data_IF_192476786159
#
_entry.id   IF_192476786159
#
_cell.length_a   1.000
_cell.length_b   1.000
_cell.length_c   1.000
_cell.angle_alpha   90.00
_cell.angle_beta   90.00
_cell.angle_gamma   90.00
#
_symmetry.space_group_name_H-M   'P 1'
#
loop_
_entity.id
_entity.type
_entity.pdbx_description
1 polymer ?
#
# COMPACT_ATOMS: atom_id res chain seq x y z
N UNK A 1 8.16 61.27 -8.85
CA UNK A 1 8.90 61.78 -8.30
C UNK A 1 8.58 62.36 -6.52
N UNK A 2 9.46 62.09 -5.50
CA UNK A 2 10.86 60.95 -6.02
C UNK A 2 11.25 60.02 -4.64
N UNK A 3 11.98 58.83 -4.58
CA UNK A 3 12.60 58.36 -3.45
C UNK A 3 14.15 59.04 -3.30
N UNK A 4 15.52 58.33 -2.56
CA UNK A 4 15.19 57.66 -1.16
C UNK A 4 15.99 58.09 0.13
N UNK A 5 16.47 57.43 0.74
CA UNK A 5 17.57 56.96 1.89
C UNK A 5 18.12 57.76 2.75
N UNK A 6 19.43 57.52 3.31
CA UNK A 6 19.36 56.62 4.07
C UNK A 6 20.70 56.57 5.23
N UNK A 7 21.34 55.55 5.91
CA UNK A 7 22.48 55.76 6.24
C UNK A 7 22.67 56.91 7.43
N UNK A 8 23.47 56.38 9.09
CA UNK A 8 23.73 55.43 9.70
C UNK A 8 25.59 55.92 9.81
N UNK A 9 25.55 56.61 11.31
CA UNK A 9 26.90 56.41 11.98
C UNK A 9 26.88 57.20 13.32
N UNK A 10 27.72 56.01 14.15
CA UNK A 10 28.21 56.10 15.68
C UNK A 10 28.90 57.09 16.04
N UNK A 11 29.16 57.40 17.06
CA UNK A 11 29.74 56.77 18.82
C UNK A 11 29.33 57.59 19.79
N UNK A 12 29.44 56.92 21.05
CA UNK A 12 30.46 57.91 22.07
C UNK A 12 30.48 56.83 23.35
N UNK A 13 31.11 56.97 24.36
CA UNK A 13 31.14 56.35 25.66
C UNK A 13 30.13 56.53 27.28
N UNK A 14 29.95 56.57 27.68
CA UNK A 14 29.24 57.08 29.19
C UNK A 14 29.04 55.73 30.34
N UNK A 15 29.98 55.54 31.20
CA UNK A 15 29.81 54.30 32.18
C UNK A 15 29.69 55.28 33.70
N UNK A 16 29.33 54.37 34.58
CA UNK A 16 29.77 54.58 36.01
C UNK A 16 28.63 53.12 37.12
N UNK A 17 29.43 53.21 37.79
CA UNK A 17 28.65 51.94 38.69
C UNK A 17 28.55 52.88 40.17
N UNK A 18 27.48 52.45 41.03
CA UNK A 18 26.91 51.94 42.54
C UNK A 18 25.79 51.33 42.30
N UNK A 19 25.91 51.05 44.06
CA UNK A 19 24.57 50.16 44.27
C UNK A 19 24.57 50.31 46.25
N UNK A 20 23.54 49.22 46.41
CA UNK A 20 22.43 49.27 47.66
C UNK A 20 21.53 49.23 47.15
N UNK A 21 20.25 49.66 47.96
CA UNK A 21 19.97 48.71 49.17
C UNK A 21 19.03 47.58 49.22
N UNK A 22 18.35 47.09 50.41
CA UNK A 22 19.35 46.03 51.23
C UNK A 22 17.74 44.94 51.95
N UNK A 23 17.95 43.82 52.30
CA UNK A 23 17.01 42.90 53.28
C UNK A 23 15.76 42.47 53.01
N UNK A 24 14.93 41.59 53.52
CA UNK A 24 14.78 40.52 53.53
C UNK A 24 13.46 39.54 53.72
N UNK A 25 13.43 38.51 53.90
CA UNK A 25 12.82 37.28 54.25
C UNK A 25 11.56 37.36 55.05
N UNK A 26 10.32 36.26 54.64
CA UNK A 26 9.17 35.18 55.54
C UNK A 26 8.72 34.45 54.32
N UNK A 27 8.43 33.36 54.36
CA UNK A 27 7.98 32.96 55.61
C UNK A 27 6.24 32.81 55.93
N UNK A 28 6.38 31.16 56.89
CA UNK A 28 4.81 30.85 57.63
C UNK A 28 3.48 31.06 56.46
N UNK A 29 2.36 30.59 57.17
CA UNK A 29 1.88 29.42 57.54
C UNK A 29 0.09 29.57 57.46
N UNK A 30 -0.35 28.41 57.36
CA UNK A 30 -0.89 27.15 57.45
C UNK A 30 -2.18 26.35 57.09
N UNK A 31 -2.64 24.92 56.86
CA UNK A 31 -3.66 24.67 57.53
C UNK A 31 -3.73 23.17 57.19
N UNK A 32 -3.49 21.78 58.19
CA UNK A 32 -4.04 21.29 58.94
C UNK A 32 -5.78 20.65 58.79
N UNK A 33 -5.87 19.29 59.11
CA UNK A 33 -4.99 18.03 59.64
C UNK A 33 -6.73 17.26 59.88
N UNK A 34 -5.80 16.25 60.14
CA UNK A 34 -6.54 14.90 60.69
C UNK A 34 -5.99 13.54 60.44
N UNK A 35 -5.62 12.47 61.65
CA UNK A 35 -4.97 12.24 62.50
C UNK A 35 -5.43 10.78 63.13
N UNK A 36 -3.91 9.96 63.35
CA UNK A 36 -3.91 8.76 64.33
C UNK A 36 -2.78 8.29 64.34
N UNK A 37 -1.52 8.25 64.75
CA UNK A 37 -1.65 7.45 66.05
C UNK A 37 -1.60 6.40 65.92
N UNK A 38 -0.64 5.13 66.29
CA UNK A 38 0.42 5.89 67.55
C UNK A 38 2.34 4.86 67.31
N UNK A 39 2.59 5.22 68.44
CA UNK A 39 3.87 4.81 68.87
C UNK A 39 4.71 3.84 68.25
N UNK A 40 6.13 3.80 68.43
CA UNK A 40 7.17 3.73 68.93
C UNK A 40 8.64 3.38 68.59
N UNK A 41 9.49 3.80 69.10
CA UNK A 41 11.06 4.00 68.78
C UNK A 41 11.64 2.96 69.93
N UNK A 42 12.88 2.10 69.08
CA UNK A 42 13.95 2.35 69.19
C UNK A 42 14.89 1.58 68.35
N UNK A 43 15.61 2.32 67.97
CA UNK A 43 17.24 1.87 67.66
C UNK A 43 17.90 0.78 67.63
N UNK A 44 18.14 -0.06 66.38
CA UNK A 44 19.50 -1.05 66.56
C UNK A 44 19.82 -1.42 65.15
N UNK A 45 21.22 -0.84 65.41
CA UNK A 45 22.37 -1.55 64.05
C UNK A 45 22.81 -1.73 62.92
N UNK A 46 23.52 -0.89 62.32
CA UNK A 46 24.46 -1.47 61.44
C UNK A 46 24.27 -1.95 60.04
N UNK A 47 24.04 -1.81 59.06
CA UNK A 47 24.78 -2.29 57.71
C UNK A 47 24.62 -3.81 57.92
N UNK A 48 24.08 -4.29 56.17
CA UNK A 48 24.26 -5.56 55.72
C UNK A 48 24.40 -4.79 54.21
N UNK A 49 24.82 -5.24 52.99
CA UNK A 49 24.66 -4.72 52.04
C UNK A 49 23.57 -5.72 51.32
N UNK A 50 22.58 -5.19 50.76
CA UNK A 50 22.01 -6.04 49.59
C UNK A 50 21.55 -5.52 48.60
N UNK A 51 21.88 -5.54 47.29
CA UNK A 51 22.12 -5.32 46.35
C UNK A 51 21.20 -6.42 45.41
N UNK A 52 19.94 -5.98 46.12
CA UNK A 52 18.72 -6.63 45.28
C UNK A 52 18.86 -6.11 43.26
N UNK A 53 18.82 -7.03 42.49
CA UNK A 53 18.77 -7.28 40.93
C UNK A 53 17.29 -6.26 40.81
N UNK A 54 17.08 -5.25 39.81
CA UNK A 54 15.97 -5.26 39.02
C UNK A 54 15.66 -6.51 38.23
N UNK A 55 14.77 -7.28 38.75
CA UNK A 55 14.48 -8.11 37.81
C UNK A 55 13.15 -7.84 36.68
N UNK A 56 14.34 -8.59 35.57
CA UNK A 56 13.71 -8.16 34.62
C UNK A 56 12.03 -8.91 34.11
N UNK A 57 11.03 -8.15 34.54
CA UNK A 57 9.83 -9.04 34.52
C UNK A 57 9.68 -9.36 32.92
N UNK A 58 10.32 -10.73 32.52
CA UNK A 58 10.20 -10.60 31.06
C UNK A 58 8.24 -10.64 30.44
N UNK A 59 7.89 -10.58 29.97
CA UNK A 59 6.79 -10.45 29.05
C UNK A 59 6.43 -11.83 28.69
N UNK A 60 5.91 -12.59 29.11
CA UNK A 60 5.86 -14.51 28.98
C UNK A 60 4.98 -14.10 27.05
N UNK A 61 4.48 -12.90 26.93
CA UNK A 61 4.41 -12.74 24.98
C UNK A 61 5.25 -12.86 24.41
N UNK A 62 6.53 -12.28 24.18
CA UNK A 62 7.60 -12.26 23.31
C UNK A 62 7.64 -13.75 22.74
N UNK A 63 7.40 -14.82 23.38
CA UNK A 63 7.84 -16.52 23.41
C UNK A 63 6.78 -17.10 22.31
N UNK A 64 5.57 -15.98 21.96
CA UNK A 64 5.03 -16.82 20.62
C UNK A 64 4.82 -15.82 19.73
N UNK A 65 5.68 -14.87 19.71
CA UNK A 65 5.97 -13.97 18.64
C UNK A 65 6.16 -13.96 17.43
N UNK A 66 8.06 -15.15 17.52
CA UNK A 66 8.60 -15.79 16.55
C UNK A 66 7.29 -16.44 15.55
N UNK A 67 6.60 -16.94 15.88
CA UNK A 67 5.78 -17.93 15.03
C UNK A 67 4.90 -16.51 14.50
N UNK A 68 5.30 -15.86 14.80
CA UNK A 68 4.02 -14.47 13.78
C UNK A 68 4.78 -13.82 12.84
N UNK A 69 5.93 -14.45 11.98
CA UNK A 69 6.72 -13.78 11.33
C UNK A 69 6.78 -14.47 10.20
N UNK A 70 5.50 -15.51 9.42
CA UNK A 70 5.39 -16.22 8.33
C UNK A 70 4.83 -14.95 7.65
N UNK A 71 5.58 -14.56 6.08
CA UNK A 71 5.37 -13.40 5.51
C UNK A 71 4.01 -13.95 4.92
N UNK A 72 3.00 -13.01 4.77
CA UNK A 72 1.52 -13.47 4.02
C UNK A 72 1.42 -14.13 2.59
N UNK A 73 2.92 -14.16 2.20
CA UNK A 73 2.94 -14.90 0.84
C UNK A 73 3.56 -16.22 0.58
N UNK A 74 2.96 -17.11 1.04
CA UNK A 74 3.87 -18.30 0.32
C UNK A 74 4.83 -18.75 0.60
N UNK A 75 5.49 -19.07 1.53
CA UNK A 75 6.74 -19.58 1.91
C UNK A 75 6.28 -20.54 2.44
N UNK A 76 5.89 -22.00 2.25
CA UNK A 76 5.97 -23.55 3.13
C UNK A 76 7.15 -23.57 3.82
N UNK A 77 7.77 -23.72 5.18
CA UNK A 77 9.05 -24.20 5.65
C UNK A 77 9.29 -25.70 5.39
N UNK A 78 10.70 -25.68 4.72
CA UNK A 78 10.75 -26.82 5.11
C UNK A 78 11.32 -27.17 6.21
N UNK A 79 10.30 -28.75 6.66
CA UNK A 79 10.72 -29.26 7.88
C UNK A 79 12.35 -29.81 7.99
N UNK A 80 13.33 -29.45 8.02
CA UNK A 80 14.51 -29.82 8.32
C UNK A 80 14.26 -30.50 9.75
N UNK A 81 14.39 -32.05 9.90
CA UNK A 81 14.09 -32.88 10.73
C UNK A 81 15.90 -33.20 11.08
N UNK A 82 16.05 -32.64 12.52
CA UNK A 82 17.04 -33.15 12.55
C UNK A 82 17.23 -34.61 13.19
N UNK A 83 17.66 -35.54 12.26
CA UNK A 83 17.46 -36.97 12.60
C UNK A 83 19.14 -37.11 13.55
N UNK A 84 18.71 -37.38 14.85
CA UNK A 84 19.31 -37.44 16.16
C UNK A 84 19.58 -38.85 15.57
N UNK A 85 21.01 -39.70 15.22
CA UNK A 85 20.68 -41.33 14.90
C UNK A 85 21.20 -42.23 15.93
N UNK A 86 20.32 -43.26 15.13
CA UNK A 86 20.71 -45.06 15.53
C UNK A 86 20.43 -45.58 14.37
N UNK A 87 20.82 -46.74 14.55
CA UNK A 87 21.20 -47.68 13.52
C UNK A 87 20.23 -48.30 12.32
N UNK A 88 20.32 -48.89 11.15
CA UNK A 88 20.23 -50.28 10.81
C UNK A 88 19.20 -50.41 9.88
N UNK A 89 18.54 -49.69 8.75
CA UNK A 89 18.00 -49.88 7.92
C UNK A 89 18.15 -49.43 5.99
N UNK A 90 18.10 -49.77 5.40
CA UNK A 90 17.96 -48.86 3.98
C UNK A 90 17.26 -48.29 3.69
N UNK A 91 17.60 -46.62 3.57
CA UNK A 91 17.08 -45.72 2.89
C UNK A 91 16.97 -45.87 1.37
N UNK A 92 15.45 -45.96 0.57
CA UNK A 92 15.32 -45.84 -0.61
C UNK A 92 16.14 -44.10 -0.99
N UNK A 93 16.64 -43.73 -2.17
CA UNK A 93 17.78 -42.91 -2.62
C UNK A 93 17.00 -41.58 -1.99
N UNK A 94 18.08 -39.94 -1.74
CA UNK A 94 17.14 -39.00 -2.36
C UNK A 94 16.88 -38.31 -4.12
N UNK A 95 16.70 -39.67 -4.72
CA UNK A 95 16.43 -38.74 -6.43
C UNK A 95 15.37 -38.17 -6.70
N UNK A 96 14.65 -37.62 -5.94
CA UNK A 96 13.62 -36.80 -6.10
C UNK A 96 14.46 -34.96 -5.95
N UNK A 97 14.66 -35.09 -5.16
CA UNK A 97 15.75 -33.14 -5.18
C UNK A 97 16.44 -32.99 -6.07
N UNK A 98 17.42 -34.29 -6.34
CA UNK A 98 18.08 -33.62 -7.52
C UNK A 98 17.89 -32.38 -9.11
N UNK A 99 16.43 -33.15 -9.09
CA UNK A 99 15.72 -32.92 -10.47
C UNK A 99 15.18 -31.39 -10.16
N UNK A 100 14.83 -30.92 -8.86
CA UNK A 100 14.33 -29.94 -8.74
C UNK A 100 14.80 -28.42 -9.14
N UNK A 101 14.12 -27.62 -10.34
CA UNK A 101 15.19 -26.20 -10.72
C UNK A 101 14.94 -25.19 -10.09
N UNK A 102 16.19 -24.84 -9.03
CA UNK A 102 16.33 -24.03 -8.79
C UNK A 102 16.50 -22.67 -9.67
N UNK A 103 17.19 -21.36 -8.92
CA UNK A 103 17.96 -20.24 -9.55
C UNK A 103 19.43 -20.79 -9.44
N UNK A 104 20.59 -20.91 -9.97
CA UNK A 104 21.80 -21.01 -10.04
C UNK A 104 22.38 -19.62 -8.99
N UNK A 105 21.99 -19.24 -8.09
CA UNK A 105 22.66 -18.23 -7.01
C UNK A 105 21.95 -16.85 -7.48
N UNK A 106 22.55 -15.66 -6.90
CA UNK A 106 22.45 -14.24 -6.71
C UNK A 106 22.82 -13.85 -8.41
N UNK A 107 23.56 -14.91 -9.09
CA UNK A 107 23.98 -14.69 -10.29
C UNK A 107 22.90 -15.01 -11.55
N UNK A 108 22.19 -15.49 -11.53
CA UNK A 108 21.62 -16.54 -12.48
C UNK A 108 20.31 -15.54 -13.36
N UNK A 109 20.58 -15.17 -14.85
CA UNK A 109 19.83 -14.17 -15.19
C UNK A 109 18.89 -13.90 -15.52
N UNK A 110 18.10 -15.27 -14.98
CA UNK A 110 16.98 -15.67 -14.98
C UNK A 110 16.14 -15.15 -13.92
N UNK A 111 16.89 -14.83 -12.59
CA UNK A 111 16.20 -14.23 -11.12
C UNK A 111 15.56 -12.45 -11.69
N UNK A 112 14.30 -12.67 -11.28
CA UNK A 112 14.11 -10.75 -11.40
C UNK A 112 14.58 -9.98 -10.40
N UNK A 113 15.03 -10.11 -9.44
CA UNK A 113 15.82 -9.53 -8.20
C UNK A 113 17.39 -9.09 -9.14
N UNK A 114 17.83 -9.77 -10.23
CA UNK A 114 19.26 -9.61 -10.38
C UNK A 114 18.73 -8.24 -11.89
N UNK A 115 17.57 -7.85 -11.91
CA UNK A 115 17.47 -6.73 -13.30
C UNK A 115 17.95 -5.84 -12.80
N UNK A 116 18.47 -4.85 -13.94
CA UNK A 116 19.39 -3.49 -13.94
C UNK A 116 18.22 -2.73 -13.06
N UNK A 117 18.05 -1.70 -12.24
CA UNK A 117 17.63 -0.73 -11.57
C UNK A 117 16.73 -0.15 -12.17
N UNK A 118 17.19 0.30 -13.30
CA UNK A 118 16.64 1.09 -13.93
C UNK A 118 14.70 0.73 -14.81
N UNK A 119 15.58 -0.82 -15.25
CA UNK A 119 14.15 -1.77 -15.24
C UNK A 119 13.10 -2.04 -14.61
N UNK A 120 13.93 -1.86 -13.37
CA UNK A 120 12.80 -2.76 -11.80
C UNK A 120 12.43 -1.39 -11.50
N UNK A 121 12.24 -0.40 -11.50
CA UNK A 121 12.03 1.16 -11.68
C UNK A 121 11.00 1.15 -12.72
N UNK A 122 10.98 1.11 -13.98
CA UNK A 122 10.21 1.16 -15.03
C UNK A 122 8.83 0.59 -15.03
N UNK A 123 9.22 -1.19 -14.43
CA UNK A 123 8.10 -1.86 -14.13
C UNK A 123 7.01 -1.51 -13.32
N UNK A 124 7.73 -1.00 -11.92
CA UNK A 124 6.85 0.03 -10.68
C UNK A 124 6.35 0.98 -11.60
N UNK A 125 6.97 1.96 -12.41
CA UNK A 125 6.17 2.89 -12.72
C UNK A 125 4.97 2.62 -13.74
N UNK A 126 5.19 1.87 -14.65
CA UNK A 126 4.35 1.31 -15.86
C UNK A 126 2.85 1.08 -14.50
N UNK A 127 3.62 0.04 -13.39
CA UNK A 127 2.60 -0.72 -12.71
C UNK A 127 1.18 -0.14 -12.32
N UNK A 128 1.94 1.60 -11.43
CA UNK A 128 1.03 2.50 -10.63
C UNK A 128 0.79 3.34 -11.59
N UNK A 129 1.17 3.50 -12.62
CA UNK A 129 0.70 4.16 -13.92
C UNK A 129 -0.59 3.75 -14.22
N UNK A 130 -1.16 2.31 -14.27
CA UNK A 130 -1.91 1.22 -14.70
C UNK A 130 -3.19 1.50 -13.34
N UNK A 131 -2.27 1.22 -11.97
CA UNK A 131 -3.21 1.53 -10.85
C UNK A 131 -3.75 2.66 -10.67
N UNK A 132 -3.09 4.04 -11.14
CA UNK A 132 -3.45 4.84 -11.13
C UNK A 132 -4.61 5.60 -12.24
N UNK A 133 -4.41 4.69 -13.36
CA UNK A 133 -5.24 5.44 -14.54
C UNK A 133 -7.11 4.16 -14.56
N UNK A 134 -6.61 2.62 -13.30
CA UNK A 134 -8.07 2.16 -12.69
C UNK A 134 -9.36 3.09 -11.66
N UNK A 135 -7.94 3.73 -10.87
CA UNK A 135 -8.86 4.28 -9.78
C UNK A 135 -9.10 6.03 -10.62
N UNK A 136 -8.32 6.26 -11.31
CA UNK A 136 -8.80 7.74 -12.50
C UNK A 136 -10.00 7.23 -12.77
N UNK A 137 -10.55 6.62 -13.74
CA UNK A 137 -11.90 5.90 -14.38
C UNK A 137 -12.87 6.17 -13.36
N UNK A 138 -12.96 5.86 -11.96
CA UNK A 138 -14.21 5.68 -10.92
C UNK A 138 -14.31 7.27 -10.93
N UNK A 139 -13.00 8.40 -10.46
CA UNK A 139 -13.56 9.48 -10.00
C UNK A 139 -13.69 10.16 -11.61
N UNK A 140 -13.27 10.03 -12.84
CA UNK A 140 -14.16 10.52 -13.60
C UNK A 140 -15.28 10.14 -14.43
N UNK A 141 -15.51 9.26 -14.00
CA UNK A 141 -16.92 9.38 -13.81
C UNK A 141 -18.04 10.03 -13.49
N UNK A 142 -17.81 10.59 -12.17
CA UNK A 142 -18.09 11.69 -11.61
C UNK A 142 -18.80 12.90 -12.21
N UNK A 143 -18.33 13.11 -12.90
CA UNK A 143 -17.49 14.73 -13.82
C UNK A 143 -18.84 14.48 -15.14
N UNK A 144 -19.45 13.58 -15.47
CA UNK A 144 -20.01 12.48 -16.79
C UNK A 144 -21.66 12.78 -15.95
N UNK A 145 -21.88 12.72 -14.66
CA UNK A 145 -23.45 12.67 -13.77
C UNK A 145 -24.28 13.81 -14.83
N UNK A 146 -23.66 15.65 -14.57
CA UNK A 146 -24.52 16.04 -14.93
C UNK A 146 -25.35 16.09 -16.75
N UNK A 147 -24.41 15.75 -17.69
CA UNK A 147 -24.99 15.37 -18.65
C UNK A 147 -25.49 14.00 -19.22
N UNK A 148 -25.14 12.61 -18.33
CA UNK A 148 -25.91 11.62 -18.49
C UNK A 148 -27.26 11.53 -18.32
N UNK A 149 -27.46 12.77 -17.03
CA UNK A 149 -29.22 12.96 -16.61
C UNK A 149 -29.35 13.50 -17.06
N UNK A 150 -28.85 14.23 -18.23
CA UNK A 150 -30.16 15.20 -18.95
C UNK A 150 -29.56 13.96 -20.41
N UNK A 151 -29.12 13.34 -20.85
CA UNK A 151 -29.16 12.37 -22.31
C UNK A 151 -30.54 11.40 -21.77
N UNK A 152 -30.00 10.30 -20.48
CA UNK A 152 -30.44 9.05 -20.76
C UNK A 152 -31.75 9.69 -19.58
N UNK A 153 -31.77 10.43 -19.34
CA UNK A 153 -33.74 11.57 -18.78
C UNK A 153 -33.81 10.32 -16.93
N UNK A 154 -32.74 10.46 -16.45
CA UNK A 154 -32.28 9.64 -15.24
C UNK A 154 -31.92 10.62 -14.29
N UNK A 155 -32.36 9.86 -12.49
CA UNK A 155 -31.86 10.95 -11.57
C UNK A 155 -30.26 10.60 -11.22
N UNK A 156 -29.72 11.63 -10.24
CA UNK A 156 -28.52 11.76 -9.86
C UNK A 156 -28.13 10.61 -9.16
N UNK A 157 -29.17 10.06 -8.51
CA UNK A 157 -28.82 8.17 -7.76
C UNK A 157 -29.12 7.08 -8.74
N UNK A 158 -29.24 7.09 -9.68
CA UNK A 158 -29.20 5.82 -10.84
C UNK A 158 -27.79 6.56 -11.73
N UNK A 159 -27.50 7.52 -11.63
CA UNK A 159 -26.22 7.94 -12.08
C UNK A 159 -25.20 7.08 -10.88
N UNK A 160 -24.74 8.05 -9.95
CA UNK A 160 -24.47 7.01 -8.93
C UNK A 160 -24.27 5.91 -8.69
N UNK A 161 -25.10 5.06 -9.02
CA UNK A 161 -25.08 3.63 -8.77
C UNK A 161 -23.68 3.11 -9.73
N UNK A 162 -23.41 3.99 -10.95
CA UNK A 162 -22.88 3.51 -11.86
C UNK A 162 -21.25 3.50 -11.32
N UNK A 163 -21.17 4.51 -10.14
CA UNK A 163 -19.80 4.58 -9.24
C UNK A 163 -19.87 3.58 -8.29
N UNK A 164 -20.41 2.91 -7.54
CA UNK A 164 -21.08 1.77 -6.72
C UNK A 164 -20.54 0.61 -6.96
N UNK A 165 -21.43 0.21 -8.58
CA UNK A 165 -20.82 -1.01 -9.31
C UNK A 165 -19.04 -1.13 -10.15
N UNK A 166 -18.84 0.33 -10.45
CA UNK A 166 -17.40 -0.02 -10.91
C UNK A 166 -16.48 -0.27 -8.91
N UNK A 167 -16.98 0.45 -8.19
CA UNK A 167 -16.20 0.14 -6.84
C UNK A 167 -16.78 -1.77 -6.12
N UNK A 168 -17.86 -2.05 -6.22
CA UNK A 168 -17.77 -3.42 -5.95
C UNK A 168 -16.91 -4.20 -6.83
N UNK A 169 -17.26 -3.81 -7.94
CA UNK A 169 -16.49 -4.61 -9.31
C UNK A 169 -14.84 -4.44 -8.83
N UNK A 170 -14.39 -3.57 -8.47
CA UNK A 170 -13.06 -3.35 -7.88
C UNK A 170 -12.49 -3.72 -6.82
N UNK A 171 -13.58 -3.56 -5.45
CA UNK A 171 -13.50 -5.02 -4.60
C UNK A 171 -13.32 -6.39 -4.63
N UNK A 172 -14.46 -6.86 -5.41
CA UNK A 172 -14.62 -8.60 -5.55
C UNK A 172 -13.27 -9.02 -6.89
N UNK A 173 -13.04 -8.32 -7.71
CA UNK A 173 -11.90 -8.77 -8.87
C UNK A 173 -11.03 -9.12 -7.78
N UNK A 174 -9.98 -8.72 -7.06
CA UNK A 174 -8.86 -9.35 -6.23
C UNK A 174 -9.05 -10.52 -5.94
N UNK A 175 -10.36 -11.09 -5.52
CA UNK A 175 -10.59 -12.27 -4.66
C UNK A 175 -9.95 -13.89 -5.89
N UNK A 176 -10.48 -13.23 -7.16
CA UNK A 176 -9.89 -14.34 -8.19
C UNK A 176 -8.95 -14.07 -9.39
N UNK A 177 -8.54 -12.74 -8.82
CA UNK A 177 -7.11 -12.42 -10.31
C UNK A 177 -5.90 -12.46 -9.32
N UNK A 178 -6.19 -12.15 -7.62
CA UNK A 178 -4.68 -12.55 -7.11
C UNK A 178 -4.37 -13.69 -6.80
N UNK A 179 -4.81 -14.70 -6.57
CA UNK A 179 -5.00 -16.25 -6.49
C UNK A 179 -3.81 -16.70 -7.97
N UNK A 180 -5.05 -16.17 -9.29
CA UNK A 180 -4.69 -16.63 -10.55
C UNK A 180 -3.59 -16.07 -11.06
N UNK A 181 -2.76 -15.20 -10.49
CA UNK A 181 -1.41 -14.68 -10.78
C UNK A 181 -0.40 -15.30 -10.25
N UNK A 182 -0.50 -15.97 -9.52
CA UNK A 182 0.44 -17.36 -8.96
C UNK A 182 0.32 -18.65 -9.40
N UNK A 183 -1.07 -19.23 -10.55
CA UNK A 183 -0.99 -20.04 -11.03
C UNK A 183 0.06 -20.09 -12.19
N UNK A 184 -0.86 -19.07 -13.31
CA UNK A 184 -0.70 -18.61 -14.72
C UNK A 184 0.08 -17.58 -14.35
N UNK A 185 1.33 -16.91 -13.93
CA UNK A 185 2.29 -16.16 -14.12
C UNK A 185 1.52 -14.58 -13.97
N UNK A 186 2.36 -13.88 -12.98
CA UNK A 186 2.08 -12.42 -12.87
C UNK A 186 1.45 -11.56 -14.69
N UNK A 187 2.68 -11.44 -15.04
CA UNK A 187 2.65 -10.85 -16.76
C UNK A 187 1.25 -11.35 -17.64
N UNK A 188 1.11 -12.79 -17.34
CA UNK A 188 -0.16 -13.21 -18.21
C UNK A 188 -1.52 -12.79 -17.79
N UNK A 189 -1.93 -12.32 -16.03
CA UNK A 189 -2.32 -11.67 -15.98
C UNK A 189 -3.12 -10.38 -15.83
N UNK A 190 -1.81 -9.91 -15.91
CA UNK A 190 -1.50 -8.17 -16.33
C UNK A 190 -2.15 -8.08 -17.69
N UNK A 191 -1.78 -8.40 -18.69
CA UNK A 191 -2.04 -8.62 -20.08
C UNK A 191 -3.58 -8.55 -20.37
N UNK A 192 -3.62 -9.95 -19.56
CA UNK A 192 -5.13 -10.44 -19.87
C UNK A 192 -6.32 -9.35 -19.21
N UNK A 193 -6.13 -9.02 -17.70
CA UNK A 193 -6.94 -8.25 -17.28
C UNK A 193 -7.43 -6.52 -17.70
N UNK A 194 -5.73 -5.94 -17.54
CA UNK A 194 -5.75 -4.52 -17.84
C UNK A 194 -6.10 -4.52 -19.68
N UNK A 195 -6.05 -5.67 -20.90
CA UNK A 195 -6.41 -6.17 -21.98
C UNK A 195 -8.23 -6.10 -21.86
N UNK A 196 -8.55 -6.39 -20.60
CA UNK A 196 -10.07 -6.70 -20.40
C UNK A 196 -10.77 -5.22 -20.32
N UNK A 197 -9.93 -4.72 -19.20
CA UNK A 197 -10.35 -2.95 -18.70
C UNK A 197 -10.50 -2.42 -20.08
N UNK A 198 -9.18 -2.03 -21.02
CA UNK A 198 -9.58 -1.57 -22.42
C UNK A 198 -10.52 -1.77 -23.12
N UNK A 199 -10.59 -2.98 -22.75
CA UNK A 199 -11.90 -3.49 -23.43
C UNK A 199 -13.27 -3.40 -23.25
N UNK A 200 -13.52 -2.98 -21.71
CA UNK A 200 -15.34 -2.83 -21.12
C UNK A 200 -14.81 -1.00 -21.05
N UNK A 201 -13.81 -0.62 -21.43
CA UNK A 201 -14.14 1.06 -21.37
C UNK A 201 -14.57 1.40 -22.75
N UNK A 202 -14.60 0.38 -23.67
CA UNK A 202 -15.06 0.88 -25.05
C UNK A 202 -17.01 0.90 -24.82
N UNK A 203 -17.50 -0.06 -24.69
CA UNK A 203 -18.86 0.24 -24.31
C UNK A 203 -19.13 1.17 -23.20
N UNK A 204 -18.28 1.13 -22.26
CA UNK A 204 -19.13 2.53 -21.47
C UNK A 204 -18.61 3.68 -22.83
N UNK A 205 -18.12 3.73 -23.47
CA UNK A 205 -18.19 5.40 -24.34
C UNK A 205 -19.13 5.43 -25.01
N UNK A 206 -19.56 4.62 -25.75
CA UNK A 206 -20.74 3.89 -26.63
C UNK A 206 -21.94 3.66 -26.09
N UNK A 207 -22.21 3.67 -24.86
CA UNK A 207 -23.23 3.29 -23.90
C UNK A 207 -24.63 3.89 -24.62
N UNK A 208 -25.67 3.06 -25.15
CA UNK A 208 -26.93 3.74 -25.47
C UNK A 208 -28.15 4.02 -24.03
N UNK A 209 -27.73 3.27 -23.00
CA UNK A 209 -28.73 3.31 -21.96
C UNK A 209 -27.65 2.84 -20.53
N UNK A 210 -28.32 3.93 -19.22
CA UNK A 210 -27.74 3.40 -17.95
C UNK A 210 -27.69 1.84 -17.56
N UNK A 211 -28.18 1.37 -18.15
CA UNK A 211 -28.71 -0.44 -17.78
C UNK A 211 -27.07 -0.64 -18.35
N UNK A 212 -27.03 -0.51 -19.58
CA UNK A 212 -25.61 -0.85 -20.18
C UNK A 212 -24.40 -0.50 -19.59
N UNK A 213 -24.29 1.31 -19.23
CA UNK A 213 -23.31 1.54 -18.59
C UNK A 213 -23.56 0.95 -16.90
N UNK A 214 -24.40 1.10 -16.18
CA UNK A 214 -24.00 -0.14 -14.91
C UNK A 214 -23.40 -1.12 -15.25
N UNK A 215 -23.65 -2.11 -16.18
CA UNK A 215 -22.99 -3.79 -16.62
C UNK A 215 -21.42 -3.56 -16.91
N UNK A 216 -21.31 -2.91 -17.99
CA UNK A 216 -19.60 -2.15 -18.06
C UNK A 216 -18.77 -1.80 -17.06
N UNK A 217 -19.37 -1.11 -16.32
CA UNK A 217 -18.84 -0.63 -15.19
C UNK A 217 -18.26 -1.50 -14.12
N UNK A 218 -18.98 -2.48 -13.61
CA UNK A 218 -19.09 -3.62 -13.28
C UNK A 218 -17.89 -4.61 -13.11
N UNK A 219 -17.93 -4.29 -14.55
CA UNK A 219 -17.17 -5.62 -15.47
C UNK A 219 -15.42 -4.91 -15.60
N UNK A 220 -15.62 -3.23 -16.15
CA UNK A 220 -14.58 -2.60 -16.44
C UNK A 220 -13.93 -2.75 -14.56
N UNK A 221 -14.51 -2.19 -13.91
CA UNK A 221 -13.92 -2.26 -12.11
C UNK A 221 -13.08 -3.49 -11.29
N UNK A 222 -14.16 -4.59 -12.20
CA UNK A 222 -13.32 -6.47 -11.89
C UNK A 222 -12.36 -6.32 -12.36
N UNK A 223 -12.39 -6.35 -13.92
CA UNK A 223 -11.33 -6.13 -14.95
C UNK A 223 -9.79 -5.37 -14.38
N UNK A 224 -10.58 -3.91 -14.08
CA UNK A 224 -8.99 -2.90 -13.27
C UNK A 224 -8.42 -3.79 -12.35
N UNK A 225 -8.82 -4.27 -11.51
CA UNK A 225 -8.53 -4.84 -9.78
C UNK A 225 -7.54 -5.43 -9.67
N UNK A 226 -7.04 -5.85 -10.65
CA UNK A 226 -5.72 -6.53 -10.54
C UNK A 226 -4.86 -5.77 -10.53
N UNK A 227 -4.78 -4.36 -11.00
CA UNK A 227 -3.63 -3.67 -11.18
C UNK A 227 -3.28 -3.58 -9.42
N UNK A 228 -4.40 -3.42 -8.21
CA UNK A 228 -4.52 -2.70 -6.71
C UNK A 228 -4.07 -3.79 -6.09
N UNK A 229 -4.20 -5.34 -6.38
CA UNK A 229 -3.46 -5.93 -5.33
C UNK A 229 -2.22 -6.82 -5.93
N UNK A 230 -2.24 -7.34 -7.60
CA UNK A 230 -1.18 -7.74 -7.97
C UNK A 230 0.41 -7.49 -7.99
N UNK A 231 0.28 -6.40 -7.91
CA UNK A 231 1.21 -4.47 -8.30
C UNK A 231 1.81 -4.91 -6.95
N UNK A 232 1.26 -4.86 -5.74
CA UNK A 232 2.13 -4.83 -4.31
C UNK A 232 3.24 -6.21 -4.72
N UNK A 233 2.56 -7.11 -5.20
CA UNK A 233 3.36 -8.60 -5.54
C UNK A 233 4.14 -8.67 -6.08
N UNK A 234 4.02 -8.16 -7.53
CA UNK A 234 5.02 -8.17 -8.27
C UNK A 234 6.51 -6.77 -7.27
N UNK A 235 5.98 -5.66 -6.67
CA UNK A 235 7.35 -5.19 -6.29
C UNK A 235 7.54 -5.59 -5.00
N UNK A 236 7.13 -7.00 -4.37
CA UNK A 236 7.35 -7.81 -3.60
C UNK A 236 8.73 -8.90 -4.04
N UNK A 237 8.29 -8.83 -5.60
CA UNK A 237 9.52 -9.85 -6.39
C UNK A 237 10.24 -9.74 -6.78
N UNK A 238 10.38 -8.64 -6.62
CA UNK A 238 11.51 -7.97 -7.41
C UNK A 238 12.40 -7.14 -6.97
N UNK A 239 12.29 -6.68 -5.41
CA UNK A 239 13.24 -5.80 -4.76
C UNK A 239 13.57 -6.51 -3.32
N UNK A 240 14.67 -6.15 -2.94
CA UNK A 240 15.24 -7.14 -1.61
C UNK A 240 14.57 -6.12 0.02
N UNK A 241 14.34 -6.54 0.58
CA UNK A 241 13.71 -6.33 1.96
C UNK A 241 14.05 -5.08 2.31
N UNK A 242 15.32 -4.81 2.02
CA UNK A 242 16.02 -3.20 2.80
C UNK A 242 16.18 -2.12 1.71
N UNK A 243 15.68 -2.43 0.05
CA UNK A 243 14.88 -1.52 -0.69
C UNK A 243 13.35 -1.45 -1.01
N UNK A 244 12.71 -2.37 -0.85
CA UNK A 244 11.47 -2.35 -1.01
C UNK A 244 10.25 -1.59 -0.41
N UNK A 245 11.06 -0.29 0.45
CA UNK A 245 9.72 0.58 0.92
C UNK A 245 9.85 1.39 0.23
N UNK A 246 10.91 2.17 -0.83
CA UNK A 246 10.32 3.32 -1.28
C UNK A 246 9.43 3.43 -2.79
N UNK A 247 9.70 1.77 -3.24
CA UNK A 247 9.25 1.22 -4.68
C UNK A 247 7.51 0.88 -4.40
N UNK A 248 7.57 0.81 -3.11
CA UNK A 248 6.24 -0.06 -2.65
C UNK A 248 5.38 1.42 -1.86
N UNK A 249 5.84 2.61 -1.56
CA UNK A 249 5.43 3.71 -1.28
C UNK A 249 5.28 4.29 -2.64
N UNK A 250 5.72 4.43 -3.54
CA UNK A 250 5.03 5.04 -4.63
C UNK A 250 4.07 4.39 -5.68
N UNK A 251 3.94 2.66 -5.40
CA UNK A 251 2.95 1.87 -5.90
C UNK A 251 2.10 2.34 -4.85
N UNK A 252 2.03 1.87 -3.76
CA UNK A 252 0.57 2.55 -2.72
C UNK A 252 0.54 3.85 -2.58
N UNK A 253 1.12 4.68 -2.85
CA UNK A 253 0.49 6.00 -3.31
C UNK A 253 -0.18 6.22 -4.15
N UNK A 254 0.01 5.36 -5.53
CA UNK A 254 -0.68 5.50 -7.09
C UNK A 254 -2.36 5.36 -7.02
N UNK A 255 -2.81 4.46 -6.81
CA UNK A 255 -4.45 4.09 -6.35
C UNK A 255 -5.10 5.44 -5.86
N UNK A 256 -4.76 6.24 -4.94
CA UNK A 256 -4.93 7.13 -4.18
C UNK A 256 -5.30 8.87 -4.95
N UNK A 257 -3.99 8.62 -5.74
CA UNK A 257 -3.70 10.28 -6.54
C UNK A 257 -4.98 9.69 -8.10
N UNK A 258 -5.35 8.84 -8.65
CA UNK A 258 -6.20 8.74 -9.67
C UNK A 258 -7.30 8.95 -9.10
N UNK A 259 -8.26 8.76 -8.07
CA UNK A 259 -9.34 9.87 -6.90
C UNK A 259 -9.38 11.58 -7.36
N UNK A 260 -7.86 11.87 -7.50
CA UNK A 260 -7.81 13.38 -7.31
C UNK A 260 -7.49 14.09 -8.75
N UNK A 261 -6.83 13.39 -9.27
CA UNK A 261 -6.68 13.69 -10.81
C UNK A 261 -8.28 13.48 -11.88
N UNK A 262 -8.71 12.06 -11.38
CA UNK A 262 -9.91 11.90 -12.19
C UNK A 262 -10.48 12.83 -12.47
N UNK A 263 -11.30 14.21 -11.38
CA UNK A 263 -12.39 15.29 -11.09
C UNK A 263 -11.59 16.74 -12.20
N UNK A 264 -10.19 16.17 -12.20
CA UNK A 264 -9.52 17.17 -12.94
C UNK A 264 -9.73 17.27 -14.52
N UNK A 265 -9.55 16.24 -15.06
CA UNK A 265 -9.44 15.42 -16.61
C UNK A 265 -11.04 15.42 -16.64
N UNK A 266 -11.75 14.99 -15.66
CA UNK A 266 -12.99 15.06 -16.32
C UNK A 266 -14.05 16.39 -15.94
N UNK A 267 -13.73 17.44 -15.02
CA UNK A 267 -13.90 18.57 -15.37
C UNK A 267 -13.58 19.81 -16.52
N UNK A 268 -12.43 19.36 -17.20
CA UNK A 268 -11.88 19.86 -18.78
C UNK A 268 -12.86 18.97 -19.50
N UNK A 269 -12.78 17.68 -19.89
CA UNK A 269 -13.59 17.36 -20.96
C UNK A 269 -14.97 17.69 -21.11
N UNK A 270 -15.82 17.06 -20.12
CA UNK A 270 -17.51 17.52 -19.94
C UNK A 270 -17.61 19.42 -19.96
N UNK A 271 -16.43 20.07 -19.75
CA UNK A 271 -16.96 21.77 -20.23
C UNK A 271 -16.82 21.70 -21.55
N UNK A 272 -15.99 21.05 -22.29
CA UNK A 272 -15.79 22.02 -24.01
C UNK A 272 -16.37 20.61 -24.61
N UNK A 273 -16.33 18.99 -24.01
CA UNK A 273 -17.10 18.03 -25.12
C UNK A 273 -17.88 17.23 -25.03
N UNK A 274 -18.37 16.08 -25.30
CA UNK A 274 -19.40 15.25 -25.01
C UNK A 274 -18.78 14.69 -23.65
N UNK A 275 -19.88 13.89 -22.64
CA UNK A 275 -19.23 12.92 -21.70
C UNK A 275 -18.60 11.35 -21.88
N UNK A 276 -18.71 11.30 -23.54
CA UNK A 276 -18.36 10.30 -24.01
C UNK A 276 -17.13 10.40 -24.52
N UNK A 277 -16.07 11.38 -24.76
CA UNK A 277 -15.16 11.98 -24.67
C UNK A 277 -14.16 11.39 -23.53
N UNK A 278 -14.72 11.98 -22.32
CA UNK A 278 -13.91 10.93 -20.80
C UNK A 278 -13.67 9.45 -20.88
N UNK A 279 -14.52 9.03 -21.55
CA UNK A 279 -14.19 7.36 -22.21
C UNK A 279 -13.05 7.08 -22.85
N UNK A 280 -13.24 7.49 -24.22
CA UNK A 280 -12.30 8.25 -25.10
C UNK A 280 -11.09 8.32 -24.82
N UNK A 281 -10.75 9.39 -24.00
CA UNK A 281 -9.61 9.26 -23.13
C UNK A 281 -9.05 8.53 -22.58
N UNK A 282 -10.27 7.86 -21.59
CA UNK A 282 -9.53 6.51 -20.62
C UNK A 282 -9.21 4.95 -21.38
N UNK A 283 -9.61 5.21 -22.62
CA UNK A 283 -9.25 4.40 -23.77
C UNK A 283 -8.50 4.25 -24.26
N UNK A 284 -8.00 5.69 -24.65
CA UNK A 284 -6.39 6.02 -25.36
C UNK A 284 -5.38 5.55 -24.07
N UNK A 285 -5.30 6.03 -23.16
CA UNK A 285 -4.36 6.09 -22.06
C UNK A 285 -4.45 4.75 -21.59
N UNK A 286 -5.35 3.57 -21.26
CA UNK A 286 -4.95 2.61 -21.43
C UNK A 286 -4.61 1.81 -22.29
N UNK A 287 -4.93 1.67 -23.31
CA UNK A 287 -4.22 1.41 -24.85
C UNK A 287 -2.87 1.99 -24.92
N UNK A 288 -2.12 3.35 -25.25
CA UNK A 288 -0.86 3.21 -24.41
C UNK A 288 -0.02 2.51 -23.36
N UNK A 289 -1.18 2.24 -22.04
CA UNK A 289 -0.44 1.67 -20.69
C UNK A 289 -0.65 0.26 -21.48
N UNK A 290 -1.52 -0.29 -21.96
CA UNK A 290 -1.51 -2.14 -22.27
C UNK A 290 -0.15 -1.95 -23.04
N UNK A 291 0.15 -1.51 -24.21
CA UNK A 291 1.15 -1.58 -25.59
C UNK A 291 2.49 -1.55 -24.25
N UNK A 292 2.40 -0.45 -23.29
CA UNK A 292 3.68 -0.35 -22.11
C UNK A 292 4.06 -1.79 -21.40
N UNK A 293 2.51 -2.20 -20.99
CA UNK A 293 2.80 -3.58 -20.45
C UNK A 293 3.23 -4.45 -21.48
N UNK A 294 3.16 -5.03 -22.61
CA UNK A 294 3.26 -6.21 -23.78
C UNK A 294 4.48 -5.69 -23.62
N UNK A 295 5.04 -4.70 -24.50
CA UNK A 295 6.63 -4.38 -24.90
C UNK A 295 7.67 -4.42 -23.35
N UNK A 296 7.56 -4.00 -22.64
CA UNK A 296 7.83 -3.08 -21.35
C UNK A 296 8.66 -4.57 -20.39
N UNK A 297 7.48 -4.87 -19.98
CA UNK A 297 7.30 -5.85 -18.60
C UNK A 297 7.04 -7.15 -18.59
N UNK A 298 8.69 -8.17 -18.82
CA UNK A 298 8.47 -8.87 -18.72
C UNK A 298 7.74 -10.29 -17.44
N UNK A 299 7.79 -11.09 -17.83
CA UNK A 299 8.15 -12.22 -16.38
C UNK A 299 8.78 -11.59 -15.11
N UNK A 300 8.00 -11.07 -13.79
CA UNK A 300 8.40 -11.06 -13.18
C UNK A 300 8.24 -12.52 -11.85
N UNK A 301 7.49 -13.63 -12.25
CA UNK A 301 6.74 -14.47 -11.32
C UNK A 301 8.13 -15.49 -11.10
N UNK A 302 8.45 -15.85 -10.13
CA UNK A 302 9.83 -16.65 -10.29
C UNK A 302 9.39 -17.78 -10.11
N UNK A 303 8.73 -18.72 -9.79
CA UNK A 303 7.87 -19.73 -9.81
C UNK A 303 7.41 -20.03 -11.25
N UNK A 304 6.99 -19.56 -12.54
CA UNK A 304 7.09 -19.52 -13.75
C UNK A 304 7.77 -19.33 -14.37
N UNK A 305 9.01 -18.49 -14.00
CA UNK A 305 10.43 -18.40 -14.43
C UNK A 305 11.26 -20.02 -14.31
N UNK A 306 11.08 -20.05 -12.84
CA UNK A 306 12.03 -21.87 -13.39
C UNK A 306 10.87 -22.94 -13.37
N UNK A 307 9.52 -22.33 -14.22
CA UNK A 307 9.02 -23.23 -14.99
C UNK A 307 9.55 -23.91 -16.20
N UNK A 308 9.71 -22.46 -16.82
CA UNK A 308 10.42 -22.00 -18.37
C UNK A 308 11.83 -22.51 -18.22
N UNK A 309 12.75 -22.44 -17.17
CA UNK A 309 13.71 -23.20 -16.70
C UNK A 309 13.71 -24.41 -17.17
N UNK A 310 13.23 -24.82 -16.56
CA UNK A 310 12.39 -26.60 -16.26
C UNK A 310 12.63 -27.38 -17.78
N UNK A 311 11.15 -26.14 -18.33
CA UNK A 311 10.54 -26.80 -19.82
C UNK A 311 12.12 -26.53 -20.99
N UNK A 312 13.00 -25.57 -20.73
CA UNK A 312 14.31 -25.56 -21.24
C UNK A 312 14.87 -26.15 -21.31
N UNK A 313 15.46 -27.01 -20.16
CA UNK A 313 16.24 -28.30 -19.87
C UNK A 313 15.55 -29.84 -20.07
N UNK A 314 14.46 -29.65 -20.08
CA UNK A 314 13.96 -30.87 -20.31
C UNK A 314 14.20 -31.20 -21.90
N UNK A 315 14.21 -30.18 -22.64
CA UNK A 315 14.41 -30.08 -24.02
C UNK A 315 15.99 -30.07 -24.57
N UNK A 316 17.09 -29.80 -23.80
CA UNK A 316 18.12 -29.70 -23.88
C UNK A 316 18.69 -30.66 -23.33
N UNK A 317 18.36 -31.38 -22.20
CA UNK A 317 19.31 -32.52 -21.67
C UNK A 317 18.40 -33.93 -21.84
N UNK A 318 17.05 -34.14 -22.80
CA UNK A 318 15.83 -35.21 -22.82
C UNK A 318 15.63 -35.43 -21.69
N UNK A 319 16.00 -35.88 -20.39
CA UNK A 319 15.60 -35.68 -19.20
C UNK A 319 14.15 -35.61 -18.74
N UNK A 320 12.55 -36.18 -18.66
CA UNK A 320 11.56 -35.81 -18.08
C UNK A 320 11.63 -35.22 -16.46
N UNK A 321 12.83 -35.69 -16.27
CA UNK A 321 13.19 -35.94 -14.72
C UNK A 321 12.76 -34.73 -14.16
N UNK A 322 13.47 -33.41 -14.78
CA UNK A 322 13.49 -32.21 -14.53
C UNK A 322 12.33 -31.36 -14.09
N UNK A 323 12.01 -31.10 -12.93
CA UNK A 323 10.72 -30.43 -12.15
C UNK A 323 11.02 -29.11 -11.80
N UNK A 324 10.00 -28.20 -12.07
CA UNK A 324 9.72 -26.77 -11.16
C UNK A 324 8.98 -27.19 -10.19
N UNK A 325 9.63 -26.83 -9.06
CA UNK A 325 8.41 -26.84 -7.74
C UNK A 325 7.09 -26.93 -8.29
N UNK A 326 6.26 -25.30 -8.87
CA UNK A 326 5.50 -25.27 -9.29
C UNK A 326 4.49 -26.69 -10.17
N UNK A 327 5.27 -27.55 -10.76
CA UNK A 327 4.86 -28.81 -11.49
C UNK A 327 4.96 -30.06 -10.62
N UNK A 328 5.23 -29.70 -9.04
CA UNK A 328 5.69 -30.61 -8.40
C UNK A 328 4.01 -30.29 -7.45
N UNK A 329 3.37 -29.14 -7.17
CA UNK A 329 2.22 -28.89 -6.57
C UNK A 329 1.28 -28.82 -7.66
N UNK A 330 0.72 -30.32 -7.34
CA UNK A 330 -0.70 -30.27 -7.93
C UNK A 330 -1.47 -30.05 -7.20
N UNK A 331 -1.78 -28.58 -7.62
CA UNK A 331 -3.21 -27.80 -7.07
C UNK A 331 -4.18 -27.81 -8.34
N UNK A 332 -5.37 -28.15 -7.76
CA UNK A 332 -6.95 -28.08 -8.83
C UNK A 332 -7.02 -26.57 -8.21
N UNK A 333 -6.90 -25.75 -9.69
CA UNK A 333 -7.51 -24.29 -9.70
C UNK A 333 -8.37 -23.72 -9.28
N UNK A 334 -9.55 -24.51 -9.48
CA UNK A 334 -10.78 -24.22 -8.84
C UNK A 334 -10.76 -24.17 -7.21
N UNK A 335 -9.77 -25.77 -6.29
CA UNK A 335 -9.58 -25.58 -5.19
C UNK A 335 -9.31 -24.40 -4.81
N UNK A 336 -8.27 -23.98 -5.21
CA UNK A 336 -7.26 -23.26 -5.04
C UNK A 336 -7.74 -21.67 -4.86
N UNK A 337 -8.53 -21.70 -5.90
CA UNK A 337 -9.01 -19.91 -5.89
C UNK A 337 -10.39 -19.61 -4.77
N UNK A 338 -10.97 -20.90 -4.54
CA UNK A 338 -12.31 -21.17 -3.40
C UNK A 338 -11.54 -20.97 -2.20
N UNK A 339 -10.15 -21.40 -2.37
CA UNK A 339 -9.27 -21.28 -0.58
C UNK A 339 -9.08 -20.14 -0.31
N UNK A 340 -8.54 -19.06 -1.46
CA UNK A 340 -8.08 -18.10 -1.36
C UNK A 340 -9.24 -16.85 -1.81
N UNK A 341 -10.35 -17.63 -2.04
CA UNK A 341 -11.49 -16.34 -1.50
C UNK A 341 -11.39 -16.43 0.25
N UNK A 342 -11.48 -17.66 0.59
CA UNK A 342 -12.03 -17.99 2.07
C UNK A 342 -10.77 -17.12 3.34
N UNK A 343 -9.54 -17.06 2.90
CA UNK A 343 -8.33 -17.08 3.88
C UNK A 343 -8.79 -15.19 3.92
N UNK A 344 -9.12 -14.26 2.87
CA UNK A 344 -9.43 -12.79 3.54
C UNK A 344 -10.54 -12.52 4.43
N UNK A 345 -11.53 -13.18 4.37
CA UNK A 345 -12.00 -12.86 5.00
C UNK A 345 -12.25 -13.66 6.70
N UNK A 346 -11.80 -14.79 6.69
CA UNK A 346 -10.68 -15.30 8.08
C UNK A 346 -9.93 -14.63 8.26
N UNK A 347 -9.45 -13.74 8.05
CA UNK A 347 -8.32 -12.87 8.08
C UNK A 347 -8.81 -11.52 9.22
N UNK A 348 -9.83 -11.00 8.14
CA UNK A 348 -10.67 -10.44 8.44
C UNK A 348 -11.42 -10.26 9.81
N UNK A 349 -12.07 -11.79 10.10
CA UNK A 349 -13.15 -11.93 11.04
C UNK A 349 -11.99 -12.08 12.17
N UNK A 350 -11.09 -13.10 12.31
CA UNK A 350 -10.15 -13.56 13.31
C UNK A 350 -9.02 -12.48 13.55
N UNK A 351 -8.40 -12.06 12.94
CA UNK A 351 -6.91 -10.45 13.01
C UNK A 351 -7.58 -9.44 13.19
N UNK A 352 -8.20 -8.81 14.89
CA UNK A 352 -8.71 -7.79 14.69
C UNK A 352 -7.48 -6.80 14.25
N UNK A 353 -6.62 -7.27 14.38
CA UNK A 353 -5.23 -5.81 13.52
C UNK A 353 -5.64 -5.79 12.13
N UNK A 354 -5.74 -6.65 11.20
CA UNK A 354 -6.07 -6.44 10.37
C UNK A 354 -7.61 -5.89 9.97
N UNK A 355 -8.76 -5.91 10.60
CA UNK A 355 -9.87 -5.59 10.77
C UNK A 355 -9.73 -4.51 10.65
N UNK A 356 -9.03 -3.65 12.41
CA UNK A 356 -8.90 -2.20 12.36
C UNK A 356 -8.03 -1.29 11.20
N UNK A 357 -7.60 -1.67 10.72
CA UNK A 357 -6.40 -1.76 9.31
C UNK A 357 -7.69 -1.36 7.96
N UNK A 358 -8.09 -2.01 7.88
CA UNK A 358 -9.34 -2.58 6.64
C UNK A 358 -10.16 -1.57 6.79
N UNK A 359 -10.30 -1.19 8.37
CA UNK A 359 -11.80 -0.38 8.63
C UNK A 359 -11.51 1.03 8.46
N UNK A 360 -9.90 0.73 8.95
CA UNK A 360 -9.73 3.14 9.03
C UNK A 360 -9.26 3.34 7.05
N UNK A 361 -8.85 1.92 6.75
CA UNK A 361 -8.85 2.19 4.81
C UNK A 361 -10.13 2.70 3.99
N UNK A 362 -11.52 1.58 4.63
CA UNK A 362 -12.29 1.97 3.78
C UNK A 362 -12.94 3.21 4.34
N UNK A 363 -12.98 3.81 5.67
CA UNK A 363 -13.10 5.26 6.13
C UNK A 363 -12.75 6.48 5.46
N UNK A 364 -11.10 6.36 4.83
CA UNK A 364 -10.42 7.15 4.17
C UNK A 364 -10.93 6.96 2.63
N UNK A 365 -10.71 5.93 2.30
CA UNK A 365 -11.50 5.59 1.13
C UNK A 365 -12.85 6.55 0.70
N UNK A 366 -13.65 6.20 2.20
CA UNK A 366 -15.14 6.38 1.41
C UNK A 366 -15.25 8.26 1.88
N UNK A 367 -14.44 8.70 2.64
CA UNK A 367 -13.92 9.97 2.43
C UNK A 367 -14.19 10.92 1.54
N UNK A 368 -12.73 10.33 0.51
CA UNK A 368 -12.35 10.46 -0.31
C UNK A 368 -13.32 10.62 -1.48
N UNK A 369 -14.21 9.55 -1.38
CA UNK A 369 -15.18 9.36 -2.38
C UNK A 369 -16.55 10.35 -2.33
N UNK A 370 -16.92 10.57 -0.90
CA UNK A 370 -17.78 11.75 -0.56
C UNK A 370 -16.90 13.33 -1.16
N UNK A 371 -16.03 13.59 -1.04
CA UNK A 371 -15.12 14.59 -1.89
C UNK A 371 -16.15 14.73 -3.41
N UNK A 372 -16.20 13.97 -4.22
CA UNK A 372 -17.00 13.84 -5.13
C UNK A 372 -18.59 14.77 -5.47
N UNK A 373 -18.84 14.16 -4.31
CA UNK A 373 -20.56 14.95 -4.40
C UNK A 373 -20.40 16.29 -3.54
N UNK A 374 -19.73 16.72 -2.35
CA UNK A 374 -19.73 17.57 -1.85
C UNK A 374 -18.74 18.29 -2.53
N UNK A 375 -17.59 18.76 -3.22
CA UNK A 375 -17.18 19.75 -3.75
C UNK A 375 -17.75 19.86 -5.26
N UNK A 376 -18.20 19.28 -5.50
CA UNK A 376 -20.05 19.37 -6.82
C UNK A 376 -20.26 20.40 -6.11
N UNK A 377 -21.15 20.01 -4.90
CA UNK A 377 -22.20 20.75 -4.37
C UNK A 377 -21.79 22.06 -3.57
N UNK A 378 -20.49 21.82 -2.75
CA UNK A 378 -20.15 23.61 -2.39
C UNK A 378 -19.90 24.18 -3.61
N UNK A 379 -19.09 24.19 -4.31
CA UNK A 379 -18.60 24.77 -5.50
C UNK A 379 -19.21 24.99 -6.46
N UNK A 380 -20.09 24.22 -7.06
CA UNK A 380 -21.05 24.73 -8.12
C UNK A 380 -22.43 25.62 -7.70
N UNK A 381 -22.93 24.80 -6.75
CA UNK A 381 -24.16 25.79 -6.70
C UNK A 381 -23.90 26.72 -5.44
N UNK A 382 -22.93 26.63 -4.39
CA UNK A 382 -22.81 27.65 -3.34
C UNK A 382 -21.91 29.34 -4.14
N UNK A 383 -20.80 28.78 -4.83
CA UNK A 383 -19.95 29.52 -5.37
C UNK A 383 -20.03 29.76 -6.89
N UNK A 384 -21.00 29.09 -7.35
CA UNK A 384 -21.19 29.26 -9.26
C UNK A 384 -20.06 29.10 -10.11
N UNK A 385 -19.56 28.10 -10.02
CA UNK A 385 -17.61 27.19 -9.81
C UNK A 385 -18.29 26.64 -11.34
N UNK A 386 -17.91 27.21 -12.85
CA UNK A 386 -17.76 26.16 -13.51
C UNK A 386 -17.14 24.44 -14.01
N UNK A 387 -17.82 23.61 -14.06
CA UNK A 387 -16.55 22.14 -14.00
C UNK A 387 -15.50 22.15 -14.20
N UNK A 388 -14.18 22.71 -14.80
CA UNK A 388 -13.38 22.41 -14.86
C UNK A 388 -12.60 23.43 -13.34
N UNK A 389 -13.02 24.56 -13.01
CA UNK A 389 -13.10 25.16 -11.68
C UNK A 389 -12.89 24.09 -10.43
N UNK A 390 -14.41 23.70 -10.78
CA UNK A 390 -14.68 22.27 -9.48
C UNK A 390 -13.76 21.24 -9.73
N UNK A 391 -13.08 20.60 -11.05
CA UNK A 391 -12.35 19.95 -11.11
C UNK A 391 -11.01 20.25 -10.50
N UNK A 392 -10.69 21.32 -10.87
CA UNK A 392 -9.30 22.24 -9.72
C UNK A 392 -9.13 22.11 -8.46
N UNK A 393 -10.10 21.96 -7.64
CA UNK A 393 -10.59 22.32 -6.21
C UNK A 393 -9.80 20.81 -5.58
N UNK A 394 -9.96 19.57 -6.18
CA UNK A 394 -9.32 18.31 -6.10
C UNK A 394 -7.43 18.01 -5.83
N UNK A 395 -7.03 19.18 -6.45
CA UNK A 395 -5.36 19.35 -6.44
C UNK A 395 -5.26 19.61 -4.88
N UNK A 396 -6.58 20.23 -4.09
CA UNK A 396 -6.01 20.63 -2.43
C UNK A 396 -5.32 19.22 -2.41
N UNK A 397 -6.25 18.11 -2.31
CA UNK A 397 -5.86 16.80 -1.69
C UNK A 397 -4.96 16.27 -2.02
N UNK A 398 -4.78 16.25 -3.60
CA UNK A 398 -3.30 15.99 -4.10
C UNK A 398 -1.95 16.23 -3.62
N UNK A 399 -2.28 17.84 -2.92
CA UNK A 399 -1.52 18.75 -2.50
C UNK A 399 -0.72 18.29 -1.29
N UNK A 400 -1.88 18.09 -0.17
CA UNK A 400 -1.70 17.25 0.65
C UNK A 400 -1.27 15.56 0.57
N UNK A 401 -1.51 14.95 -0.46
CA UNK A 401 -0.91 13.80 -0.32
C UNK A 401 0.29 13.70 -0.63
N UNK A 402 0.72 14.81 -1.81
CA UNK A 402 2.63 15.28 -1.57
C UNK A 402 3.04 15.25 -1.12
N UNK A 403 2.30 16.16 -0.19
CA UNK A 403 3.10 16.73 1.56
C UNK A 403 2.92 15.12 2.08
N UNK A 404 1.88 14.63 2.22
CA UNK A 404 2.04 12.75 3.41
C UNK A 404 3.21 12.14 2.92
N UNK A 405 3.14 11.98 1.33
CA UNK A 405 4.30 10.97 0.79
C UNK A 405 5.99 11.37 0.88
N UNK A 406 6.05 13.22 1.12
CA UNK A 406 7.11 13.70 1.25
C UNK A 406 7.98 13.82 2.42
N UNK A 407 6.03 13.20 3.67
CA UNK A 407 7.45 12.60 5.38
C UNK A 407 7.62 11.77 5.68
N UNK A 408 7.87 10.33 4.54
CA UNK A 408 8.11 9.47 5.09
C UNK A 408 9.94 8.94 4.94
N UNK A 409 10.70 10.07 4.36
CA UNK A 409 11.73 9.68 4.70
C UNK A 409 12.02 10.30 6.00
N UNK A 410 11.44 11.10 6.88
CA UNK A 410 11.51 11.15 8.61
C UNK A 410 10.37 10.43 8.85
N UNK A 411 9.61 9.90 8.91
CA UNK A 411 8.89 8.39 9.48
C UNK A 411 10.22 7.12 9.46
N UNK A 412 10.70 6.96 8.04
CA UNK A 412 11.92 6.20 7.75
C UNK A 412 12.95 5.96 8.62
N UNK A 413 13.15 7.26 8.76
CA UNK A 413 15.00 7.82 9.78
C UNK A 413 13.91 7.59 10.63
N UNK A 414 12.98 7.68 11.66
CA UNK A 414 12.86 7.38 12.89
C UNK A 414 12.56 5.78 13.30
N UNK A 415 12.06 5.31 12.18
CA UNK A 415 11.92 4.08 11.74
C UNK A 415 13.64 3.29 12.42
N UNK A 416 14.31 3.88 11.70
CA UNK A 416 15.50 3.17 12.11
C UNK A 416 16.01 3.81 13.07
N UNK A 417 15.78 4.92 13.84
CA UNK A 417 16.96 5.11 14.91
C UNK A 417 16.06 4.27 16.14
N UNK A 418 14.42 3.79 16.03
CA UNK A 418 14.29 3.04 17.04
C UNK A 418 14.61 1.40 17.00
N UNK A 419 15.07 0.43 15.46
CA UNK A 419 15.60 -0.63 15.35
C UNK A 419 17.21 -0.35 15.65
N UNK A 420 18.02 0.39 15.20
CA UNK A 420 18.92 0.53 16.16
C UNK A 420 18.91 0.82 17.85
N UNK A 421 18.00 1.23 18.22
CA UNK A 421 17.92 1.63 19.88
C UNK A 421 17.64 0.07 20.25
N UNK A 422 16.89 -0.42 19.35
CA UNK A 422 16.30 -2.19 20.15
C UNK A 422 17.71 -2.83 19.60
N UNK A 423 18.71 -3.11 19.30
CA UNK A 423 19.80 -3.54 19.09
C UNK A 423 19.90 -4.39 17.35
N UNK A 424 19.11 -3.48 16.93
CA UNK A 424 18.90 -4.43 15.52
C UNK A 424 17.72 -5.23 14.82
N UNK A 425 16.86 -5.33 16.57
CA UNK A 425 15.77 -6.25 16.42
C UNK A 425 14.59 -5.50 16.00
N UNK A 426 13.72 -5.65 14.89
CA UNK A 426 12.40 -5.04 14.19
C UNK A 426 11.49 -5.06 15.14
N UNK A 427 10.86 -4.46 15.99
CA UNK A 427 9.33 -4.66 16.61
C UNK A 427 8.02 -4.36 15.62
N UNK A 428 7.00 -4.52 15.67
CA UNK A 428 5.71 -4.31 15.14
C UNK A 428 5.40 -2.63 15.65
N UNK A 429 5.56 -2.56 16.59
CA UNK A 429 5.23 -1.39 16.97
C UNK A 429 5.80 -0.07 16.77
N UNK A 430 7.32 -0.19 16.63
CA UNK A 430 7.96 0.67 15.71
C UNK A 430 7.58 1.50 14.30
N UNK A 431 6.36 0.62 13.77
CA UNK A 431 5.61 0.88 12.79
C UNK A 431 3.96 2.32 12.57
N UNK A 432 4.14 2.02 14.45
CA UNK A 432 2.84 2.52 14.82
C UNK A 432 2.58 4.35 14.75
N UNK A 433 3.93 4.68 14.72
CA UNK A 433 4.08 6.28 14.73
C UNK A 433 3.20 7.19 13.80
N UNK A 434 3.55 6.70 12.80
CA UNK A 434 2.97 7.51 11.43
C UNK A 434 1.38 7.21 11.16
N UNK A 435 1.39 6.05 12.08
CA UNK A 435 -0.66 6.18 12.59
C UNK A 435 -1.07 6.85 13.60
N UNK A 436 -0.40 7.75 14.15
CA UNK A 436 -1.12 8.34 15.47
C UNK A 436 -1.04 9.49 15.01
N UNK A 437 -0.39 9.93 13.91
CA UNK A 437 0.10 11.38 13.45
C UNK A 437 -0.60 12.02 12.38
#
# INVERSE_FOLDING_TARGET
MSVPSSSNSSPVDGGLEKGKLDYPREEEEKDHEETESDSIRHTGRQSNTLNTPLSKARSHSSARSARSYTDGYTHVEHEEKEVQGTDGSTQPKEEGKEFEVQFDGDADPFNPKNKSTLRKWSIVLIGSACSLCVTCASALYTSTYDQMEQEFHISREAATVGLTTYVCGLGLGPMFLSPLSEFYGRRIIYICAFGMFFVWLIPCAVAPNIASMLVFRFLDGLAGSAFLSVAGGTVGDMFPKEKLSAPMMIYTASPFVGPEVGPVIGGFINQFADWRWSFWVLVIWAGVLEAAIVFLVPETYAPVLLRRKAIKLRKETGDERWKAPIEIMDRSVARTVLWSCIRPFQLLFFEQMCLNLCLLSAILLGILYLFFGAFALIFQNNHGFNQWQTGLTFLGIFVGMVIGVSCDPITRRNYQRLVRNNGGVSEPEFRLPPTIL
#
